data_IF_616686771790
#
_entry.id   IF_616686771790
#
_cell.length_a   1.000
_cell.length_b   1.000
_cell.length_c   1.000
_cell.angle_alpha   90.00
_cell.angle_beta   90.00
_cell.angle_gamma   90.00
#
_symmetry.space_group_name_H-M   'P 1'
#
loop_
_entity.id
_entity.type
_entity.pdbx_description
1 polymer ?
#
# COMPACT_ATOMS: atom_id res chain seq x y z
N UNK A 1 42.93 29.31 -8.34
CA UNK A 1 41.42 28.61 -8.61
C UNK A 1 40.93 29.36 -10.17
N UNK A 2 41.03 28.20 -10.61
CA UNK A 2 41.37 28.29 -12.05
C UNK A 2 39.74 28.44 -12.63
N UNK A 3 39.15 28.93 -13.54
CA UNK A 3 38.06 29.23 -14.09
C UNK A 3 37.26 28.30 -14.06
N UNK A 4 37.61 26.60 -14.81
CA UNK A 4 37.47 25.62 -14.95
C UNK A 4 36.62 24.81 -13.52
N UNK A 5 37.83 25.25 -12.26
CA UNK A 5 37.18 25.10 -11.35
C UNK A 5 36.03 25.37 -10.67
N UNK A 6 35.45 26.62 -11.08
CA UNK A 6 34.67 27.13 -10.88
C UNK A 6 32.92 26.46 -11.56
N UNK A 7 33.46 26.57 -12.85
CA UNK A 7 32.24 25.89 -13.78
C UNK A 7 32.24 24.78 -13.25
N UNK A 8 32.76 23.86 -12.55
CA UNK A 8 32.67 22.51 -12.47
C UNK A 8 32.30 22.46 -10.76
N UNK A 9 32.34 23.48 -10.05
CA UNK A 9 31.57 23.73 -8.62
C UNK A 9 29.85 24.05 -8.73
N UNK A 10 30.19 24.98 -9.86
CA UNK A 10 29.09 25.64 -10.32
C UNK A 10 27.72 24.30 -11.10
N UNK A 11 28.42 23.90 -11.52
CA UNK A 11 27.18 22.37 -12.27
C UNK A 11 26.97 21.55 -10.93
N UNK A 12 27.59 21.39 -9.95
CA UNK A 12 27.35 20.48 -8.63
C UNK A 12 26.44 21.27 -7.96
N UNK A 13 26.50 22.52 -7.63
CA UNK A 13 25.58 22.97 -6.86
C UNK A 13 24.10 23.50 -7.78
N UNK A 14 24.39 23.30 -8.70
CA UNK A 14 22.67 23.58 -10.10
C UNK A 14 22.16 22.19 -10.24
N UNK A 15 23.02 21.14 -10.18
CA UNK A 15 22.39 19.64 -10.63
C UNK A 15 21.73 19.29 -9.19
N UNK A 16 20.35 19.16 -9.21
CA UNK A 16 19.70 19.06 -7.83
C UNK A 16 20.36 17.84 -7.29
N UNK A 17 20.49 17.50 -6.27
CA UNK A 17 20.88 15.84 -6.21
C UNK A 17 19.96 15.11 -6.46
N UNK A 18 20.58 14.43 -7.31
CA UNK A 18 19.97 12.92 -8.24
C UNK A 18 18.99 12.58 -7.03
N UNK A 19 17.65 12.91 -7.00
CA UNK A 19 17.23 12.46 -5.63
C UNK A 19 16.97 10.91 -5.85
N UNK A 20 17.68 9.88 -5.26
CA UNK A 20 17.58 8.59 -5.12
C UNK A 20 16.59 8.23 -4.59
N UNK A 21 15.10 8.50 -4.94
CA UNK A 21 13.77 7.76 -4.79
C UNK A 21 14.42 6.38 -5.73
N UNK A 22 14.38 5.28 -4.85
CA UNK A 22 14.69 4.04 -5.50
C UNK A 22 13.66 4.17 -6.61
N UNK A 23 14.17 3.81 -7.80
CA UNK A 23 13.13 3.69 -9.11
C UNK A 23 11.86 3.17 -8.64
N UNK A 24 10.97 3.65 -8.74
CA UNK A 24 9.75 2.95 -9.47
C UNK A 24 9.70 1.41 -9.96
N UNK A 25 9.48 0.91 -8.76
CA UNK A 25 10.02 -0.85 -8.73
C UNK A 25 8.51 -0.78 -8.70
N UNK A 26 7.60 -0.74 -9.84
CA UNK A 26 6.83 -1.13 -10.07
C UNK A 26 5.69 -2.41 -8.85
N UNK A 27 5.02 -1.45 -7.77
CA UNK A 27 4.83 -2.22 -6.58
C UNK A 27 3.77 -3.45 -6.88
N UNK A 28 4.57 -4.80 -6.82
CA UNK A 28 3.73 -5.50 -7.65
C UNK A 28 2.27 -6.03 -7.66
N UNK A 29 1.48 -6.03 -8.33
CA UNK A 29 0.03 -6.09 -7.92
C UNK A 29 -0.61 -7.07 -6.44
N UNK A 30 0.03 -7.77 -6.72
CA UNK A 30 0.18 -8.49 -4.77
C UNK A 30 0.25 -7.77 -3.49
N UNK A 31 1.14 -6.52 -3.69
CA UNK A 31 1.67 -6.11 -2.74
C UNK A 31 -0.27 -4.87 -2.66
N UNK A 32 -0.88 -4.71 -3.71
CA UNK A 32 -2.01 -3.52 -3.34
C UNK A 32 -3.05 -4.00 -2.53
N UNK A 33 -4.09 -3.19 -1.84
CA UNK A 33 -5.44 -3.62 -1.52
C UNK A 33 -6.27 -3.64 -2.49
N UNK A 34 -7.60 -4.19 -2.49
CA UNK A 34 -8.58 -3.76 -3.47
C UNK A 34 -8.90 -2.37 -3.75
N UNK A 35 -8.31 -1.14 -2.51
CA UNK A 35 -7.96 0.46 -3.11
C UNK A 35 -7.35 0.74 -4.30
N UNK A 36 -6.44 -0.34 -4.91
CA UNK A 36 -4.93 0.01 -5.25
C UNK A 36 -3.69 0.90 -4.37
N UNK A 37 -3.89 0.59 -2.77
CA UNK A 37 -3.17 1.17 -2.40
C UNK A 37 -1.93 0.25 -1.71
N UNK A 38 -0.20 0.82 -1.95
CA UNK A 38 0.61 -0.20 -1.78
C UNK A 38 0.72 -0.75 -0.07
N UNK A 39 0.37 -2.12 0.23
CA UNK A 39 0.52 -2.46 1.74
C UNK A 39 1.87 -2.38 2.32
N UNK A 40 2.46 -1.76 2.74
CA UNK A 40 3.99 -1.71 3.72
C UNK A 40 3.66 -2.77 4.76
N UNK A 41 4.66 -3.35 5.53
CA UNK A 41 4.82 -3.96 6.20
C UNK A 41 4.44 -3.48 7.32
N UNK A 42 4.21 -2.33 8.05
CA UNK A 42 3.70 -1.30 8.82
C UNK A 42 2.69 -0.77 9.00
N UNK A 43 1.66 -1.66 7.91
CA UNK A 43 0.38 -0.88 7.67
C UNK A 43 -0.58 -1.78 8.34
N UNK A 44 -1.76 -1.79 8.73
CA UNK A 44 -2.48 -2.45 9.28
C UNK A 44 -3.93 -3.17 7.84
N UNK A 45 -3.79 -4.04 7.63
CA UNK A 45 -5.09 -4.38 6.73
C UNK A 45 -6.39 -5.05 7.29
N UNK A 46 -7.81 -4.70 6.92
CA UNK A 46 -8.56 -4.55 7.30
C UNK A 46 -9.30 -5.62 6.46
N UNK A 47 -9.56 -6.72 6.76
CA UNK A 47 -10.58 -7.79 6.19
C UNK A 47 -11.93 -7.61 6.72
N UNK A 48 -12.96 -6.60 5.66
CA UNK A 48 -13.92 -6.75 6.06
C UNK A 48 -15.20 -7.33 5.00
N UNK A 49 -16.15 -7.69 5.62
CA UNK A 49 -17.20 -8.22 5.11
C UNK A 49 -18.46 -7.93 5.51
N UNK A 50 -18.85 -7.31 4.26
CA UNK A 50 -20.49 -6.60 3.91
C UNK A 50 -21.25 -7.15 3.23
N UNK A 51 -22.52 -7.26 4.14
CA UNK A 51 -24.23 -7.49 3.44
C UNK A 51 -24.31 -6.65 2.57
N UNK A 52 -23.78 -7.26 0.95
CA UNK A 52 -24.91 -6.04 0.18
C UNK A 52 -25.89 -7.19 -0.57
N UNK A 53 -27.37 -6.96 -0.28
CA UNK A 53 -28.58 -7.50 -0.59
C UNK A 53 -28.97 -8.82 -0.22
N UNK A 54 -28.08 -9.67 -0.99
CA UNK A 54 -28.00 -11.29 -0.73
C UNK A 54 -26.71 -11.63 -0.71
N UNK A 55 -26.09 -10.96 -1.33
CA UNK A 55 -24.19 -11.57 -1.17
C UNK A 55 -23.81 -10.66 -0.21
N UNK A 56 -22.62 -11.50 -0.04
CA UNK A 56 -21.19 -10.85 0.92
C UNK A 56 -20.09 -10.98 -0.01
N UNK A 57 -19.74 -9.25 -0.09
CA UNK A 57 -18.90 -8.52 -0.55
C UNK A 57 -17.66 -8.69 0.70
N UNK A 58 -16.59 -9.09 0.10
CA UNK A 58 -14.94 -9.05 0.98
C UNK A 58 -14.53 -7.85 0.60
N UNK A 59 -13.79 -6.75 1.48
CA UNK A 59 -13.12 -5.48 1.02
C UNK A 59 -12.12 -6.20 1.77
N UNK A 60 -10.80 -5.76 1.41
CA UNK A 60 -9.62 -6.07 1.90
C UNK A 60 -8.74 -4.74 1.70
N UNK A 61 -8.36 -4.06 3.02
CA UNK A 61 -8.06 -2.42 2.79
C UNK A 61 -7.23 -1.37 4.00
N UNK A 62 -6.48 -1.39 3.51
CA UNK A 62 -6.02 0.00 4.78
C UNK A 62 -7.00 0.48 5.55
N UNK A 63 -6.42 1.03 6.54
CA UNK A 63 -7.42 2.03 7.43
C UNK A 63 -8.26 3.20 6.46
N UNK A 64 -7.83 3.51 5.92
CA UNK A 64 -8.31 5.03 5.24
C UNK A 64 -9.54 4.41 4.39
N UNK A 65 -9.33 3.13 3.76
CA UNK A 65 -10.57 2.82 2.58
C UNK A 65 -11.37 1.81 3.62
N UNK A 66 -10.94 1.16 4.68
CA UNK A 66 -12.32 0.58 5.52
C UNK A 66 -12.71 1.62 5.79
N UNK A 67 -12.52 2.72 6.37
CA UNK A 67 -13.58 3.70 6.53
C UNK A 67 -14.75 4.21 5.40
N UNK A 68 -13.58 4.52 4.24
CA UNK A 68 -14.60 5.03 3.43
C UNK A 68 -15.57 3.85 2.87
N UNK A 69 -15.37 2.52 2.78
CA UNK A 69 -16.10 1.50 2.64
C UNK A 69 -17.49 1.09 3.56
N UNK A 70 -17.38 1.20 5.50
CA UNK A 70 -17.57 1.51 6.37
C UNK A 70 -19.15 2.83 5.84
N UNK A 71 -18.65 3.66 5.05
CA UNK A 71 -19.61 5.29 4.95
C UNK A 71 -20.07 4.44 3.77
N UNK A 72 -19.69 3.92 2.81
CA UNK A 72 -20.49 3.49 1.71
C UNK A 72 -21.71 2.52 1.47
N UNK A 73 -21.38 1.41 2.36
CA UNK A 73 -21.90 0.02 2.57
C UNK A 73 -22.80 0.33 3.57
N UNK A 74 -22.57 1.43 4.68
CA UNK A 74 -22.98 1.47 6.17
C UNK A 74 -22.38 0.60 7.56
N UNK A 75 -22.31 0.85 8.41
CA UNK A 75 -21.69 0.42 9.60
C UNK A 75 -22.32 -1.15 9.69
N UNK A 76 -23.81 -1.21 9.43
CA UNK A 76 -25.09 -1.79 9.87
C UNK A 76 -25.12 -3.36 8.97
N UNK A 77 -24.40 -2.92 7.75
CA UNK A 77 -23.92 -4.05 7.52
C UNK A 77 -22.93 -4.74 7.25
N UNK A 78 -22.10 -4.10 8.37
CA UNK A 78 -20.74 -4.95 8.33
C UNK A 78 -20.87 -6.21 9.23
N UNK A 79 -20.56 -7.70 8.77
CA UNK A 79 -20.33 -8.57 9.79
C UNK A 79 -18.83 -8.53 10.27
N UNK A 80 -19.21 -7.96 11.69
CA UNK A 80 -18.40 -7.53 12.76
C UNK A 80 -17.59 -9.08 13.28
N UNK A 81 -18.08 -9.79 13.11
CA UNK A 81 -18.26 -11.47 13.62
C UNK A 81 -17.02 -12.03 12.86
N UNK A 82 -16.68 -11.72 11.22
CA UNK A 82 -15.93 -11.94 9.97
C UNK A 82 -15.07 -11.13 10.01
N UNK A 83 -15.10 -9.68 10.69
CA UNK A 83 -14.16 -9.19 10.80
C UNK A 83 -12.69 -9.37 11.29
N UNK A 84 -11.55 -9.50 10.65
CA UNK A 84 -10.43 -9.79 10.47
C UNK A 84 -9.19 -8.22 10.27
N UNK A 85 -8.36 -8.09 11.59
CA UNK A 85 -7.51 -7.37 10.97
C UNK A 85 -5.83 -7.32 11.15
N UNK A 86 -5.70 -7.63 10.34
CA UNK A 86 -4.14 -8.51 10.58
C UNK A 86 -2.90 -7.18 9.98
N UNK A 87 -1.66 -7.27 10.30
CA UNK A 87 -0.66 -6.66 10.17
C UNK A 87 0.04 -6.51 8.19
N UNK A 88 0.14 -5.49 8.30
CA UNK A 88 0.04 -5.72 6.83
C UNK A 88 1.67 -6.60 6.13
N UNK A 89 2.44 -6.60 7.45
CA UNK A 89 3.70 -7.84 7.25
C UNK A 89 2.69 -9.19 6.94
N UNK A 90 2.24 -9.67 8.08
CA UNK A 90 1.43 -10.78 7.38
C UNK A 90 0.12 -11.07 6.50
N UNK A 91 0.00 -9.96 5.75
CA UNK A 91 -0.68 -9.69 4.60
C UNK A 91 -0.04 -9.68 3.48
N UNK A 92 1.15 -9.27 3.19
CA UNK A 92 2.41 -9.92 2.43
C UNK A 92 2.91 -10.70 2.73
N UNK A 93 3.11 -11.39 3.86
CA UNK A 93 3.53 -12.88 4.16
C UNK A 93 2.30 -13.95 3.74
N UNK A 94 0.97 -13.79 3.65
CA UNK A 94 0.41 -14.81 2.81
C UNK A 94 -0.16 -14.54 1.42
N UNK A 95 0.34 -13.40 0.90
CA UNK A 95 0.99 -13.05 -0.52
C UNK A 95 1.82 -13.83 -1.10
N UNK A 96 3.14 -13.19 -0.35
CA UNK A 96 4.12 -13.90 -0.63
C UNK A 96 4.34 -15.71 -0.35
N UNK A 97 3.70 -15.85 0.64
CA UNK A 97 3.57 -17.31 0.97
C UNK A 97 2.85 -18.08 -0.03
N UNK A 98 1.80 -17.49 -0.94
CA UNK A 98 1.50 -18.20 -2.35
C UNK A 98 2.99 -18.67 -3.61
N UNK A 99 3.88 -17.88 -3.09
CA UNK A 99 5.03 -18.58 -3.59
C UNK A 99 6.28 -19.33 -2.50
N UNK A 100 5.86 -20.09 -2.00
CA UNK A 100 6.45 -21.07 -1.29
C UNK A 100 6.68 -22.14 -1.58
N UNK A 101 7.62 -22.16 -3.03
CA UNK A 101 8.52 -23.15 -4.05
C UNK A 101 9.50 -22.73 -4.52
N UNK A 102 10.72 -22.63 -4.13
CA UNK A 102 11.80 -23.53 -3.42
C UNK A 102 12.89 -23.53 -3.03
#
# INVERSE_FOLDING_TARGET
MNEKEIEDLDRYLTTPPESTYPAESESPEWSCDDFGNIVFENDWIFIAYFKHKKTLKKFVTSQDGFMTVLDEYGPTNLITDKLEVISGKEWLAMQKGNDCYE
#
